data_IF_192439282224
#
_entry.id   IF_192439282224
#
_cell.length_a   1.000
_cell.length_b   1.000
_cell.length_c   1.000
_cell.angle_alpha   90.00
_cell.angle_beta   90.00
_cell.angle_gamma   90.00
#
_symmetry.space_group_name_H-M   'P 1'
#
loop_
_entity.id
_entity.type
_entity.pdbx_description
1 polymer ?
#
# COMPACT_ATOMS: atom_id res chain seq x y z
N UNK A 1 16.64 2.83 -12.31
CA UNK A 1 16.55 3.79 -11.63
C UNK A 1 15.59 3.25 -10.58
N UNK A 2 15.27 2.26 -9.31
CA UNK A 2 14.06 2.04 -8.76
C UNK A 2 13.61 3.04 -8.63
N UNK A 3 12.05 4.03 -8.47
CA UNK A 3 11.45 4.85 -8.36
C UNK A 3 10.60 4.03 -7.06
N UNK A 4 10.74 4.80 -6.08
CA UNK A 4 10.36 4.12 -5.04
C UNK A 4 9.12 5.00 -4.51
N UNK A 5 7.82 4.48 -4.22
CA UNK A 5 7.05 5.49 -3.59
C UNK A 5 7.47 6.43 -2.06
N UNK A 6 7.61 7.95 -2.31
CA UNK A 6 7.50 8.55 -0.66
C UNK A 6 6.18 8.75 -0.41
N UNK A 7 5.95 8.47 0.81
CA UNK A 7 5.08 8.83 1.86
C UNK A 7 5.21 8.73 3.00
N UNK A 8 4.43 10.06 3.44
CA UNK A 8 4.70 10.49 4.69
C UNK A 8 4.42 9.40 5.96
N UNK A 9 5.03 9.26 6.71
CA UNK A 9 5.19 7.84 7.91
C UNK A 9 3.66 8.01 8.16
N UNK A 10 3.32 9.58 8.92
CA UNK A 10 1.80 9.53 9.29
C UNK A 10 0.71 8.76 9.05
N UNK A 11 1.25 9.15 7.27
CA UNK A 11 0.21 8.82 6.50
C UNK A 11 0.45 6.84 6.13
N UNK A 12 1.15 6.14 6.54
CA UNK A 12 1.33 5.10 6.67
C UNK A 12 0.54 4.44 7.58
N UNK A 13 0.91 5.36 9.16
CA UNK A 13 0.33 4.87 10.56
C UNK A 13 -1.28 5.35 10.48
N UNK A 14 -1.53 6.49 9.91
CA UNK A 14 -2.82 6.55 9.54
C UNK A 14 -3.74 5.11 9.00
N UNK A 15 -3.38 4.78 7.91
CA UNK A 15 -3.79 3.55 7.02
C UNK A 15 -3.87 2.40 8.13
N UNK A 16 -2.50 1.88 8.61
CA UNK A 16 -2.39 1.07 9.37
C UNK A 16 -3.62 0.91 10.47
N UNK A 17 -3.43 2.09 11.51
CA UNK A 17 -5.33 2.24 12.14
C UNK A 17 -6.62 2.29 11.87
N UNK A 18 -7.01 2.41 10.50
CA UNK A 18 -8.20 2.50 9.42
C UNK A 18 -8.11 0.79 9.12
N UNK A 19 -7.20 0.12 8.51
CA UNK A 19 -6.65 -0.96 8.32
C UNK A 19 -7.84 -1.93 10.17
N UNK A 20 -6.98 -1.44 10.90
CA UNK A 20 -6.59 -2.60 12.11
C UNK A 20 -8.50 -2.19 12.67
N UNK A 21 -8.78 -0.77 12.53
CA UNK A 21 -10.14 -0.36 13.19
C UNK A 21 -11.55 -0.56 12.16
N UNK A 22 -10.82 -1.83 10.81
CA UNK A 22 -12.22 -2.80 9.95
C UNK A 22 -12.84 -1.73 8.88
N UNK A 23 -12.11 -0.15 8.57
CA UNK A 23 -13.04 0.65 7.77
C UNK A 23 -12.58 -0.46 6.22
N UNK A 24 -11.88 -1.10 5.99
CA UNK A 24 -11.14 -1.85 4.74
C UNK A 24 -12.37 -3.08 5.01
N UNK A 25 -13.11 -3.51 5.76
CA UNK A 25 -13.84 -4.68 5.92
C UNK A 25 -14.31 -5.05 4.24
N UNK A 26 -13.95 -6.64 3.87
CA UNK A 26 -13.96 -7.07 2.24
C UNK A 26 -13.38 -6.88 2.11
N UNK A 27 -11.66 -6.06 2.00
CA UNK A 27 -10.94 -5.76 1.15
C UNK A 27 -9.42 -6.82 1.97
N UNK A 28 -8.59 -7.46 1.06
CA UNK A 28 -7.34 -7.42 1.03
C UNK A 28 -6.00 -6.14 1.57
N UNK A 29 -5.39 -6.55 2.56
CA UNK A 29 -4.23 -5.40 2.75
C UNK A 29 -3.76 -4.59 1.49
N UNK A 30 -3.28 -5.47 0.64
CA UNK A 30 -2.83 -4.86 -0.53
C UNK A 30 -3.74 -3.96 -1.00
N UNK A 31 -5.12 -4.77 -1.29
CA UNK A 31 -5.89 -3.85 -2.09
C UNK A 31 -6.73 -2.52 -0.99
N UNK A 32 -6.55 -2.51 0.29
CA UNK A 32 -7.08 -1.36 0.63
C UNK A 32 -5.94 -0.40 0.51
N UNK A 33 -4.52 -0.66 0.67
CA UNK A 33 -3.44 0.18 0.77
C UNK A 33 -3.45 1.05 -0.94
N UNK A 34 -3.46 0.12 -1.68
CA UNK A 34 -3.55 0.58 -2.98
C UNK A 34 -4.66 1.73 -3.70
N UNK A 35 -6.06 1.55 -3.14
CA UNK A 35 -7.51 2.25 -3.47
C UNK A 35 -6.79 3.57 -1.90
N UNK A 36 -6.91 3.33 -0.96
CA UNK A 36 -6.40 4.42 0.22
C UNK A 36 -5.56 5.59 -0.64
N UNK A 37 -4.33 4.70 -1.31
CA UNK A 37 -3.81 6.15 -1.47
C UNK A 37 -3.51 6.13 -3.36
N UNK A 38 -4.31 5.93 -3.70
CA UNK A 38 -5.14 5.65 -5.30
C UNK A 38 -3.96 5.31 -6.28
N UNK A 39 -3.67 4.31 -6.05
CA UNK A 39 -2.14 4.08 -6.77
C UNK A 39 -2.56 4.08 -8.30
N UNK A 40 -3.46 3.67 -8.96
CA UNK A 40 -3.92 3.33 -10.21
C UNK A 40 -3.66 4.81 -10.84
N UNK A 41 -3.23 5.89 -9.84
CA UNK A 41 -3.27 7.28 -10.78
C UNK A 41 -1.50 7.13 -11.20
N UNK A 42 -0.76 6.43 -10.65
CA UNK A 42 0.33 6.39 -11.06
C UNK A 42 0.47 5.76 -12.61
N UNK A 43 1.56 6.59 -12.77
CA UNK A 43 2.16 6.21 -14.82
C UNK A 43 2.89 4.58 -14.60
N UNK A 44 3.69 4.20 -13.80
CA UNK A 44 4.48 3.39 -13.75
C UNK A 44 3.52 2.45 -12.45
N UNK A 45 3.17 1.43 -12.97
CA UNK A 45 2.36 0.62 -12.43
C UNK A 45 3.37 -0.54 -12.00
N UNK A 46 4.48 -1.01 -12.40
CA UNK A 46 5.18 -1.99 -12.65
C UNK A 46 5.86 -2.69 -11.13
N UNK A 47 6.17 -1.71 -10.11
CA UNK A 47 6.78 -2.26 -9.05
C UNK A 47 5.73 -2.07 -8.25
N UNK A 48 4.17 -1.82 -8.80
CA UNK A 48 3.05 -2.45 -7.62
C UNK A 48 2.36 -3.33 -7.94
N UNK A 49 3.11 -4.37 -9.16
CA UNK A 49 2.63 -5.84 -9.50
C UNK A 49 2.32 -6.37 -8.35
N UNK A 50 1.44 -7.36 -8.46
CA UNK A 50 1.05 -7.90 -7.18
C UNK A 50 0.38 -7.25 -6.08
N UNK A 51 0.65 -6.29 -5.59
CA UNK A 51 0.11 -5.46 -4.33
C UNK A 51 -1.47 -5.74 -4.40
N UNK A 52 -2.14 -5.11 -5.56
CA UNK A 52 -4.04 -5.29 -5.52
C UNK A 52 -4.09 -6.61 -4.61
N UNK A 53 -3.60 -7.48 -5.47
CA UNK A 53 -4.15 -9.12 -4.46
C UNK A 53 -3.38 -9.64 -3.64
N UNK A 54 -2.54 -8.91 -3.45
CA UNK A 54 -1.56 -9.60 -2.27
C UNK A 54 -3.05 -9.58 -0.70
N UNK A 55 -2.42 -9.98 0.10
CA UNK A 55 -2.84 -9.79 1.95
C UNK A 55 -2.30 -10.28 2.62
N UNK A 56 -2.31 -9.92 4.02
CA UNK A 56 -1.38 -9.93 5.12
C UNK A 56 0.10 -9.27 5.13
N UNK A 57 1.02 -10.61 5.23
CA UNK A 57 2.43 -10.73 5.63
C UNK A 57 2.88 -10.26 3.79
N UNK A 58 1.78 -10.66 2.65
CA UNK A 58 2.59 -10.63 1.34
C UNK A 58 2.30 -9.74 0.99
N UNK A 59 1.51 -8.76 1.09
CA UNK A 59 1.14 -7.30 1.29
C UNK A 59 2.32 -5.94 1.64
N UNK A 60 2.41 -6.48 3.01
CA UNK A 60 3.42 -5.59 3.69
C UNK A 60 5.11 -5.93 2.88
N UNK A 61 4.96 -6.83 2.85
CA UNK A 61 6.73 -7.17 2.38
C UNK A 61 6.42 -6.66 1.08
N UNK A 62 5.81 -6.39 -0.18
CA UNK A 62 5.48 -5.51 -1.00
C UNK A 62 5.46 -3.84 -1.39
N UNK A 63 4.57 -3.39 0.10
CA UNK A 63 4.55 -2.36 0.97
C UNK A 63 5.87 -1.95 1.38
N UNK A 64 6.81 -3.02 1.79
CA UNK A 64 7.94 -2.24 2.75
C UNK A 64 9.11 -2.26 1.11
N UNK A 65 9.02 -2.54 0.61
CA UNK A 65 9.75 -2.65 -0.93
C UNK A 65 9.69 -1.39 -1.98
N UNK A 66 8.48 -1.55 -2.13
CA UNK A 66 8.19 -0.22 -2.61
C UNK A 66 7.71 1.04 -2.52
N UNK A 67 7.64 1.45 -1.13
CA UNK A 67 7.57 2.36 -0.48
C UNK A 67 8.61 3.05 0.30
N UNK A 68 9.14 4.04 0.31
CA UNK A 68 9.92 4.67 1.68
C UNK A 68 9.36 5.65 2.53
N UNK A 69 9.23 5.81 3.45
CA UNK A 69 8.84 6.43 4.91
C UNK A 69 9.50 7.73 4.89
N UNK A 70 9.21 8.67 4.90
CA UNK A 70 9.92 9.70 5.30
C UNK A 70 9.19 9.86 6.92
#
# INVERSE_FOLDING_TARGET
MAHHLELEKSAYEDFQALYSAGHFSGQRLGQAFYNHFKLHRLADQQPLKGLYEADGHSAIKIIERVCVFG
#
